data_IF_355328596843
#
_entry.id   IF_355328596843
#
_cell.length_a   1.000
_cell.length_b   1.000
_cell.length_c   1.000
_cell.angle_alpha   90.00
_cell.angle_beta   90.00
_cell.angle_gamma   90.00
#
_symmetry.space_group_name_H-M   'P 1'
#
loop_
_entity.id
_entity.type
_entity.pdbx_description
1 polymer ?
#
# COMPACT_ATOMS: atom_id res chain seq x y z
N UNK A 1 27.68 68.66 25.32
CA UNK A 1 27.05 67.29 24.08
C UNK A 1 26.50 66.66 25.42
N UNK A 2 25.14 66.22 24.68
CA UNK A 2 24.61 65.37 25.64
C UNK A 2 25.17 63.66 24.97
N UNK A 3 25.84 63.06 26.21
CA UNK A 3 25.99 61.39 26.02
C UNK A 3 25.12 61.07 24.89
N UNK A 4 25.83 60.52 23.86
CA UNK A 4 24.65 59.82 22.45
C UNK A 4 25.06 58.26 22.92
N UNK A 5 23.15 57.85 23.10
CA UNK A 5 23.91 55.88 23.32
C UNK A 5 23.25 55.31 21.82
N UNK A 6 24.65 54.61 21.57
CA UNK A 6 24.49 53.85 20.29
C UNK A 6 23.16 52.71 20.37
N UNK A 7 23.04 52.27 21.46
CA UNK A 7 21.70 51.70 21.25
C UNK A 7 20.03 52.18 20.59
N UNK A 8 20.18 53.81 22.01
CA UNK A 8 18.76 54.77 20.75
C UNK A 8 19.38 54.79 19.45
N UNK A 9 20.53 55.10 19.40
CA UNK A 9 20.72 55.70 17.85
C UNK A 9 19.98 54.05 16.62
N UNK A 10 20.31 53.01 17.60
CA UNK A 10 20.08 51.69 16.62
C UNK A 10 18.85 51.18 16.63
N UNK A 11 18.00 51.21 18.17
CA UNK A 11 17.31 50.30 17.86
C UNK A 11 16.09 51.72 18.45
N UNK A 12 14.83 51.37 17.79
CA UNK A 12 13.54 52.21 17.43
C UNK A 12 12.54 51.00 18.21
N UNK A 13 12.46 51.36 19.26
CA UNK A 13 11.77 50.46 20.08
C UNK A 13 9.96 50.59 19.40
N UNK A 14 9.61 51.53 19.23
CA UNK A 14 8.14 51.92 18.59
C UNK A 14 8.19 51.65 16.90
N UNK A 15 9.51 51.26 16.16
CA UNK A 15 9.15 50.17 14.60
C UNK A 15 9.36 49.08 15.12
N UNK A 16 8.18 48.13 15.07
CA UNK A 16 8.02 46.81 15.42
C UNK A 16 8.98 46.05 13.80
N UNK A 17 8.58 46.46 12.51
CA UNK A 17 9.52 45.62 11.30
C UNK A 17 11.02 45.85 11.12
N UNK A 18 11.30 47.13 12.26
CA UNK A 18 12.94 46.72 12.45
C UNK A 18 13.67 46.68 13.48
N UNK A 19 12.61 46.41 14.81
CA UNK A 19 12.67 46.47 15.98
C UNK A 19 13.84 44.84 16.08
N UNK A 20 13.46 44.18 15.41
CA UNK A 20 14.43 42.75 15.50
C UNK A 20 16.46 42.84 14.99
N UNK A 21 16.09 43.67 13.92
CA UNK A 21 16.90 44.11 13.04
C UNK A 21 17.73 44.69 13.61
N UNK A 22 17.34 45.78 14.47
CA UNK A 22 18.09 46.53 15.15
C UNK A 22 18.98 45.94 16.30
N UNK A 23 17.85 45.47 16.89
CA UNK A 23 18.71 44.29 17.99
C UNK A 23 19.52 43.54 17.51
N UNK A 24 19.82 43.04 16.70
CA UNK A 24 20.89 41.97 16.13
C UNK A 24 22.05 43.36 15.77
N UNK A 25 21.39 44.67 14.89
CA UNK A 25 22.31 45.09 14.46
C UNK A 25 23.44 45.78 15.87
N UNK A 26 22.66 45.77 17.21
CA UNK A 26 23.43 46.19 18.36
C UNK A 26 24.04 45.14 18.74
N UNK A 27 23.96 44.30 18.86
CA UNK A 27 24.61 42.84 19.10
C UNK A 27 26.08 43.08 18.40
N UNK A 28 25.86 43.30 17.13
CA UNK A 28 27.16 43.04 16.23
C UNK A 28 27.92 45.08 16.36
N UNK A 29 27.08 45.43 16.67
CA UNK A 29 28.18 47.07 17.47
C UNK A 29 28.88 46.22 18.81
N UNK A 30 28.23 45.96 19.37
CA UNK A 30 28.50 44.90 20.88
C UNK A 30 29.97 44.16 20.83
N UNK A 31 29.51 42.74 19.65
CA UNK A 31 30.94 41.99 19.08
C UNK A 31 31.86 43.32 18.66
N UNK A 32 31.64 44.30 17.76
CA UNK A 32 32.70 44.69 17.31
C UNK A 32 34.06 45.39 18.23
N UNK A 33 33.17 46.10 19.66
CA UNK A 33 33.47 47.25 20.19
C UNK A 33 34.34 46.34 21.08
N UNK A 34 33.84 44.39 21.78
CA UNK A 34 34.63 43.86 22.10
C UNK A 34 36.24 43.20 21.83
N UNK A 35 35.89 43.03 20.34
CA UNK A 35 36.92 42.63 19.57
C UNK A 35 37.70 43.79 19.70
N UNK A 36 37.09 45.20 19.46
CA UNK A 36 38.60 45.64 19.21
C UNK A 36 39.49 46.35 20.58
N UNK A 37 38.38 46.16 22.19
CA UNK A 37 38.89 46.10 23.73
C UNK A 37 39.81 44.90 23.33
N UNK A 38 39.52 43.61 23.24
CA UNK A 38 40.81 42.13 23.00
C UNK A 38 41.71 42.72 22.33
N UNK A 39 41.51 43.01 21.00
CA UNK A 39 43.27 43.64 20.93
C UNK A 39 43.31 44.96 21.35
N UNK A 40 43.20 45.64 21.45
CA UNK A 40 43.98 46.92 22.30
C UNK A 40 44.24 46.34 23.64
N UNK A 41 44.01 45.49 24.54
CA UNK A 41 44.43 44.26 25.61
C UNK A 41 45.86 43.67 25.46
N UNK A 42 45.59 43.34 23.97
CA UNK A 42 46.95 42.87 23.60
C UNK A 42 48.07 43.84 23.43
N UNK A 43 48.09 45.26 23.08
CA UNK A 43 49.26 46.02 23.06
C UNK A 43 49.41 46.80 24.31
N UNK A 44 49.49 46.25 25.15
CA UNK A 44 49.94 46.54 26.39
C UNK A 44 49.87 47.94 27.13
N UNK A 45 48.31 49.54 26.05
CA UNK A 45 48.62 50.69 26.67
C UNK A 45 47.96 50.51 28.18
N UNK A 46 48.32 51.75 28.49
CA UNK A 46 48.28 52.54 30.01
C UNK A 46 46.49 52.38 29.97
N UNK A 47 46.10 52.00 30.97
CA UNK A 47 44.69 52.29 30.80
C UNK A 47 43.81 53.73 30.60
N UNK A 48 44.51 54.59 30.78
CA UNK A 48 43.89 55.87 29.99
C UNK A 48 44.16 55.40 28.74
N UNK A 49 44.92 55.50 27.91
CA UNK A 49 45.12 55.41 26.62
C UNK A 49 44.08 54.25 26.10
N UNK A 50 44.10 53.21 26.71
CA UNK A 50 42.87 52.62 26.15
C UNK A 50 41.55 52.70 26.28
N UNK A 51 41.10 53.78 27.48
CA UNK A 51 39.55 54.47 27.50
C UNK A 51 39.71 55.54 26.39
N UNK A 52 40.58 56.11 26.03
CA UNK A 52 40.76 57.39 25.41
C UNK A 52 40.14 56.30 23.55
N UNK A 53 41.29 54.96 23.19
CA UNK A 53 40.71 54.62 22.43
C UNK A 53 39.11 54.19 22.31
N UNK A 54 38.86 53.56 23.09
CA UNK A 54 37.48 52.98 23.14
C UNK A 54 36.46 53.91 22.89
N UNK A 55 36.53 54.97 24.03
CA UNK A 55 35.66 56.55 23.40
C UNK A 55 35.87 56.98 21.95
N UNK A 56 36.78 56.86 21.38
CA UNK A 56 37.16 57.29 20.17
C UNK A 56 36.32 56.48 18.73
N UNK A 57 36.63 54.63 19.42
CA UNK A 57 35.48 53.47 18.65
C UNK A 57 34.41 54.20 18.85
N UNK A 58 33.47 54.41 20.10
CA UNK A 58 32.60 54.91 20.48
C UNK A 58 31.66 55.63 19.55
N UNK A 59 32.41 56.78 19.48
CA UNK A 59 32.55 58.23 18.52
C UNK A 59 32.18 57.83 16.91
N UNK A 60 32.74 57.03 16.53
CA UNK A 60 32.83 57.01 15.19
C UNK A 60 31.44 55.61 14.90
N UNK A 61 31.36 54.77 15.93
CA UNK A 61 30.10 54.05 15.96
C UNK A 61 29.06 54.48 15.92
N UNK A 62 28.54 55.71 16.72
CA UNK A 62 27.75 56.41 15.90
C UNK A 62 27.27 57.36 14.80
N UNK A 63 28.25 57.41 14.02
CA UNK A 63 27.80 57.95 12.59
C UNK A 63 26.90 57.18 11.83
N UNK A 64 26.32 58.05 11.14
CA UNK A 64 25.02 57.14 10.36
C UNK A 64 25.79 56.38 9.64
N UNK A 65 26.79 56.34 8.66
CA UNK A 65 27.45 55.62 8.17
C UNK A 65 27.76 54.28 8.77
N UNK A 66 28.06 54.14 10.24
CA UNK A 66 28.19 53.03 10.72
C UNK A 66 27.13 52.18 11.15
N UNK A 67 26.06 53.08 11.68
CA UNK A 67 24.74 52.82 11.76
C UNK A 67 24.26 51.92 10.74
N UNK A 68 24.04 52.42 9.82
CA UNK A 68 23.60 51.77 8.17
C UNK A 68 24.54 50.28 8.15
N UNK A 69 25.74 50.28 8.40
CA UNK A 69 26.66 49.34 8.27
C UNK A 69 26.32 48.34 9.08
N UNK A 70 25.75 48.50 10.38
CA UNK A 70 25.70 47.62 11.22
C UNK A 70 24.11 46.78 11.18
N UNK A 71 23.23 47.97 10.43
CA UNK A 71 22.04 47.01 9.76
C UNK A 71 22.00 46.93 8.61
N UNK A 72 22.85 47.04 7.37
CA UNK A 72 22.91 46.14 6.34
C UNK A 72 24.15 44.76 6.87
N UNK A 73 24.84 44.41 8.07
CA UNK A 73 25.26 43.09 8.44
C UNK A 73 24.08 42.40 9.02
N UNK A 74 23.18 43.29 9.96
CA UNK A 74 22.50 42.43 10.62
C UNK A 74 20.98 41.95 9.65
N UNK A 75 20.85 42.41 8.50
CA UNK A 75 20.23 42.20 7.02
C UNK A 75 20.47 40.82 6.60
N UNK A 76 22.01 40.96 6.55
CA UNK A 76 23.03 39.53 5.86
C UNK A 76 22.59 38.34 6.90
N UNK A 77 22.38 38.47 8.26
CA UNK A 77 22.66 37.82 9.38
C UNK A 77 21.17 37.25 9.38
N UNK A 78 20.25 37.75 9.24
CA UNK A 78 18.84 37.71 9.17
C UNK A 78 18.29 36.84 7.93
N UNK A 79 18.49 37.14 6.71
CA UNK A 79 18.43 36.57 5.56
C UNK A 79 18.93 35.11 5.61
N UNK A 80 20.07 34.80 6.10
CA UNK A 80 21.38 33.94 5.90
C UNK A 80 20.47 32.99 6.93
N UNK A 81 20.42 33.29 7.91
CA UNK A 81 18.92 32.13 9.59
C UNK A 81 17.43 32.11 8.31
N UNK A 82 16.60 32.81 7.50
CA UNK A 82 15.49 32.61 6.63
C UNK A 82 16.00 31.87 6.03
N UNK A 83 16.87 31.76 4.90
CA UNK A 83 17.28 30.75 3.72
C UNK A 83 17.62 29.19 4.64
N UNK A 84 18.54 29.51 5.65
CA UNK A 84 18.33 28.19 6.36
C UNK A 84 17.23 27.26 6.78
N UNK A 85 16.43 28.50 7.30
CA UNK A 85 15.13 27.35 8.14
C UNK A 85 14.47 27.07 6.86
N UNK A 86 14.02 27.98 5.28
CA UNK A 86 13.20 27.70 3.90
C UNK A 86 14.04 26.30 3.73
N UNK A 87 15.76 26.10 3.44
CA UNK A 87 16.36 25.12 3.36
C UNK A 87 15.78 23.63 3.84
N UNK A 88 15.64 24.17 5.43
CA UNK A 88 15.59 22.91 6.17
C UNK A 88 13.85 22.29 6.26
N UNK A 89 12.92 23.49 6.05
CA UNK A 89 11.77 23.18 6.01
C UNK A 89 11.19 22.27 4.59
N UNK A 90 11.80 23.17 3.62
CA UNK A 90 11.90 22.43 2.68
C UNK A 90 12.24 20.67 2.37
N UNK A 91 13.43 20.64 2.56
CA UNK A 91 13.66 19.41 2.66
C UNK A 91 12.93 18.48 3.71
N UNK A 92 12.33 18.85 4.63
CA UNK A 92 11.59 18.26 5.57
C UNK A 92 10.38 17.41 4.96
N UNK A 93 9.83 18.37 4.37
CA UNK A 93 8.83 18.30 4.01
C UNK A 93 9.02 17.62 2.55
N UNK A 94 9.87 17.55 1.74
CA UNK A 94 10.19 16.38 0.39
C UNK A 94 9.87 15.31 1.21
N UNK A 95 10.88 15.14 2.59
CA UNK A 95 11.10 14.01 2.75
C UNK A 95 9.80 13.44 3.67
N UNK A 96 8.73 14.32 3.83
CA UNK A 96 7.70 13.34 4.32
C UNK A 96 6.55 13.03 3.22
N UNK A 97 6.62 14.22 1.99
CA UNK A 97 6.18 13.48 0.72
C UNK A 97 6.49 12.18 0.39
N UNK A 98 7.57 12.13 0.34
CA UNK A 98 8.37 10.74 -0.50
C UNK A 98 7.81 10.33 0.55
N UNK A 99 7.87 9.92 1.79
CA UNK A 99 7.69 8.85 3.06
C UNK A 99 6.19 8.05 2.57
N UNK A 100 5.42 9.35 2.55
CA UNK A 100 3.69 9.15 2.50
C UNK A 100 3.50 8.31 0.78
N UNK A 101 4.09 8.85 -0.16
CA UNK A 101 4.08 8.14 -1.42
C UNK A 101 4.95 6.82 -1.29
N UNK A 102 5.39 6.68 -0.73
CA UNK A 102 6.39 5.21 -0.10
C UNK A 102 5.31 4.33 0.59
N UNK A 103 4.08 4.72 1.39
CA UNK A 103 2.87 4.28 2.16
C UNK A 103 2.06 3.47 1.37
N UNK A 104 1.57 5.09 0.61
CA UNK A 104 0.89 4.38 -0.09
C UNK A 104 1.01 3.77 -1.20
N UNK A 105 1.97 3.68 -2.15
CA UNK A 105 2.33 2.69 -2.76
C UNK A 105 2.04 1.12 -2.43
N UNK A 106 2.99 0.79 -1.33
CA UNK A 106 2.99 0.17 -0.47
C UNK A 106 1.30 -0.97 0.09
N UNK A 107 0.55 0.08 0.15
CA UNK A 107 -0.65 0.00 0.74
C UNK A 107 -1.53 -0.50 -0.24
N UNK A 108 -1.33 0.43 -1.59
CA UNK A 108 -2.26 -0.04 -2.83
C UNK A 108 -1.39 -1.54 -3.22
N UNK A 109 -0.61 -1.98 -3.39
CA UNK A 109 0.61 -2.86 -3.51
C UNK A 109 -0.10 -4.04 -2.74
N UNK A 110 -0.41 -4.03 -2.01
CA UNK A 110 -0.74 -4.81 -0.26
C UNK A 110 -2.40 -5.03 -0.60
N UNK A 111 -2.94 -4.09 -0.52
CA UNK A 111 -5.08 -3.91 -1.02
C UNK A 111 -4.80 -4.64 -2.69
N UNK A 112 -4.13 -4.29 -3.65
CA UNK A 112 -4.34 -5.16 -4.88
C UNK A 112 -3.82 -6.72 -5.14
N UNK A 113 -2.67 -6.99 -4.27
CA UNK A 113 -2.46 -8.45 -3.39
C UNK A 113 -3.52 -9.14 -2.51
N UNK A 114 -4.09 -8.46 -2.11
CA UNK A 114 -5.12 -9.33 -0.77
C UNK A 114 -6.28 -9.10 -2.00
N UNK A 115 -6.47 -8.27 -2.92
CA UNK A 115 -7.97 -8.39 -4.09
C UNK A 115 -7.75 -10.01 -4.90
N UNK A 116 -6.71 -9.71 -5.19
CA UNK A 116 -5.96 -11.08 -6.26
C UNK A 116 -6.11 -12.36 -5.62
N UNK A 117 -6.04 -12.17 -4.21
CA UNK A 117 -5.35 -13.33 -3.66
C UNK A 117 -7.28 -13.76 -3.21
N UNK A 118 -8.17 -13.06 -3.06
CA UNK A 118 -9.60 -13.07 -2.28
C UNK A 118 -10.36 -14.00 -3.81
N UNK A 119 -9.70 -13.26 -4.79
CA UNK A 119 -10.74 -13.35 -6.42
C UNK A 119 -10.17 -14.78 -6.74
N UNK A 120 -8.84 -15.07 -6.53
CA UNK A 120 -8.31 -16.42 -6.98
C UNK A 120 -8.82 -17.59 -6.00
N UNK A 121 -9.13 -17.13 -4.42
CA UNK A 121 -9.60 -18.02 -3.75
C UNK A 121 -10.75 -18.60 -4.19
N UNK A 122 -12.15 -17.10 -4.10
CA UNK A 122 -13.53 -17.86 -4.89
C UNK A 122 -13.42 -18.12 -5.92
N UNK A 123 -12.36 -18.10 -7.12
CA UNK A 123 -12.59 -18.49 -8.11
C UNK A 123 -12.41 -20.06 -7.76
N UNK A 124 -11.30 -20.58 -7.10
CA UNK A 124 -11.31 -21.91 -6.90
C UNK A 124 -12.04 -22.54 -6.17
N UNK A 125 -12.70 -22.20 -5.01
CA UNK A 125 -13.98 -23.02 -3.87
C UNK A 125 -14.88 -23.10 -5.03
N UNK A 126 -15.06 -21.86 -6.35
CA UNK A 126 -16.32 -22.02 -6.96
C UNK A 126 -16.31 -23.50 -7.97
N UNK A 127 -14.89 -23.48 -8.20
CA UNK A 127 -14.62 -24.62 -9.07
C UNK A 127 -14.33 -26.23 -8.38
N UNK A 128 -13.83 -26.53 -6.92
CA UNK A 128 -13.96 -27.31 -6.07
C UNK A 128 -15.79 -27.56 -5.76
N UNK A 129 -16.29 -26.85 -5.50
CA UNK A 129 -17.47 -26.88 -5.36
C UNK A 129 -18.68 -27.32 -6.14
N UNK A 130 -18.33 -27.37 -7.62
CA UNK A 130 -19.41 -27.41 -8.59
C UNK A 130 -18.55 -28.65 -8.91
N UNK A 131 -17.10 -29.23 -8.82
CA UNK A 131 -16.25 -30.26 -8.86
C UNK A 131 -16.75 -31.93 -8.08
N UNK A 132 -16.83 -31.09 -6.92
CA UNK A 132 -17.50 -31.97 -5.80
C UNK A 132 -19.08 -32.23 -5.59
N UNK A 133 -20.07 -31.33 -6.21
CA UNK A 133 -21.75 -31.40 -6.74
C UNK A 133 -21.85 -32.54 -7.97
N UNK A 134 -20.64 -32.44 -9.04
CA UNK A 134 -20.47 -33.18 -10.35
C UNK A 134 -20.44 -35.34 -9.47
N UNK A 135 -18.78 -34.77 -8.71
CA UNK A 135 -18.69 -35.77 -8.36
C UNK A 135 -19.56 -36.48 -7.37
N UNK A 136 -20.70 -35.98 -6.32
CA UNK A 136 -21.82 -36.53 -5.33
C UNK A 136 -23.09 -37.10 -6.28
N UNK A 137 -23.22 -36.15 -7.82
CA UNK A 137 -23.84 -36.39 -8.84
C UNK A 137 -23.63 -38.12 -9.18
N UNK A 138 -22.36 -38.41 -9.61
CA UNK A 138 -21.86 -39.46 -10.54
C UNK A 138 -21.80 -40.63 -9.36
N UNK A 139 -21.14 -40.45 -7.93
CA UNK A 139 -21.70 -41.28 -6.92
C UNK A 139 -22.41 -41.71 -6.18
N UNK A 140 -23.63 -40.72 -6.21
CA UNK A 140 -25.07 -41.20 -6.39
C UNK A 140 -25.58 -42.08 -7.48
N UNK A 141 -25.34 -42.13 -8.32
CA UNK A 141 -25.67 -42.64 -9.84
C UNK A 141 -25.15 -43.96 -9.72
N UNK A 142 -23.60 -43.95 -9.41
CA UNK A 142 -23.44 -45.65 -9.13
C UNK A 142 -23.59 -46.15 -7.95
N UNK A 143 -23.68 -45.30 -6.72
CA UNK A 143 -24.41 -46.04 -5.08
C UNK A 143 -25.93 -46.52 -5.87
N UNK A 144 -26.80 -45.56 -6.70
CA UNK A 144 -28.12 -46.18 -7.08
C UNK A 144 -27.96 -47.74 -7.45
N UNK A 145 -26.88 -47.80 -8.84
CA UNK A 145 -26.91 -48.85 -9.30
C UNK A 145 -26.67 -49.68 -8.81
N UNK A 146 -26.23 -49.86 -7.46
CA UNK A 146 -24.89 -50.69 -6.80
C UNK A 146 -26.27 -51.27 -5.72
N UNK A 147 -26.79 -50.34 -5.05
CA UNK A 147 -27.78 -50.63 -4.04
C UNK A 147 -29.48 -50.91 -4.48
N UNK A 148 -30.02 -50.29 -5.67
CA UNK A 148 -31.45 -50.60 -6.06
C UNK A 148 -31.32 -51.98 -7.15
N UNK A 149 -30.30 -52.83 -7.32
CA UNK A 149 -31.06 -53.53 -8.59
C UNK A 149 -29.49 -54.94 -8.21
N UNK A 150 -29.37 -55.75 -7.28
CA UNK A 150 -28.73 -56.65 -6.82
C UNK A 150 -29.13 -57.81 -7.54
N UNK A 151 -30.03 -58.10 -8.32
CA UNK A 151 -30.61 -58.86 -8.92
C UNK A 151 -30.64 -58.96 -10.51
N UNK A 152 -30.18 -57.77 -10.93
CA UNK A 152 -30.08 -57.49 -12.81
C UNK A 152 -28.45 -57.42 -12.90
N UNK A 153 -27.82 -56.62 -11.63
CA UNK A 153 -26.31 -56.85 -12.14
C UNK A 153 -25.87 -57.83 -11.57
N UNK A 154 -25.92 -58.74 -10.72
CA UNK A 154 -25.50 -60.36 -10.53
C UNK A 154 -26.28 -60.96 -11.75
N UNK A 155 -26.93 -61.25 -12.36
CA UNK A 155 -27.41 -61.50 -13.45
C UNK A 155 -26.37 -61.35 -14.90
N UNK A 156 -26.15 -60.01 -15.32
CA UNK A 156 -25.45 -59.47 -15.99
C UNK A 156 -24.18 -59.80 -15.85
N UNK A 157 -23.61 -59.72 -14.74
CA UNK A 157 -22.15 -60.30 -14.20
C UNK A 157 -22.03 -61.79 -14.43
N UNK A 158 -22.81 -62.14 -14.19
CA UNK A 158 -23.14 -63.40 -14.06
C UNK A 158 -23.06 -64.18 -16.07
N UNK A 159 -23.76 -63.60 -16.34
CA UNK A 159 -23.75 -63.83 -18.06
C UNK A 159 -22.70 -63.20 -18.29
N UNK A 160 -21.60 -62.10 -18.03
CA UNK A 160 -20.84 -61.75 -18.48
C UNK A 160 -19.43 -63.00 -17.88
N UNK A 161 -19.70 -63.80 -17.04
CA UNK A 161 -18.74 -64.57 -16.68
C UNK A 161 -19.04 -66.00 -17.60
N UNK A 162 -20.46 -66.20 -17.19
CA UNK A 162 -20.34 -67.68 -17.68
C UNK A 162 -20.24 -67.89 -19.47
N UNK A 163 -20.29 -66.58 -20.55
CA UNK A 163 -20.41 -66.26 -21.49
C UNK A 163 -18.38 -66.26 -21.78
N UNK A 164 -17.96 -65.59 -21.09
CA UNK A 164 -16.38 -65.15 -20.77
C UNK A 164 -15.73 -66.94 -20.67
N UNK A 165 -16.30 -67.55 -20.04
CA UNK A 165 -15.63 -68.89 -19.80
C UNK A 165 -15.78 -69.94 -20.88
N UNK A 166 -16.86 -69.73 -21.09
CA UNK A 166 -17.49 -70.65 -22.67
C UNK A 166 -17.03 -70.52 -23.71
N UNK A 167 -16.61 -68.65 -24.07
CA UNK A 167 -15.47 -68.59 -25.14
C UNK A 167 -14.21 -68.61 -24.56
N UNK A 168 -14.07 -68.75 -23.85
CA UNK A 168 -12.52 -68.98 -23.39
C UNK A 168 -12.26 -70.82 -23.65
N UNK A 169 -13.30 -71.73 -23.35
CA UNK A 169 -13.09 -72.64 -23.39
C UNK A 169 -13.75 -73.66 -24.53
N UNK A 170 -14.14 -73.29 -24.99
CA UNK A 170 -15.02 -73.81 -26.09
C UNK A 170 -14.53 -73.75 -27.73
N UNK A 171 -15.12 -74.48 -28.72
CA UNK A 171 -14.86 -74.71 -29.46
C UNK A 171 -15.12 -73.58 -30.73
N UNK A 172 -14.13 -72.83 -31.61
CA UNK A 172 -14.45 -71.83 -32.33
C UNK A 172 -16.00 -71.45 -33.05
N UNK A 173 -16.62 -72.62 -33.45
CA UNK A 173 -17.75 -72.60 -34.34
C UNK A 173 -18.95 -72.72 -32.99
N UNK A 174 -18.84 -73.01 -31.37
CA UNK A 174 -19.78 -72.25 -30.41
C UNK A 174 -19.41 -71.17 -29.89
N UNK A 175 -17.98 -70.51 -29.67
CA UNK A 175 -18.01 -69.05 -29.67
C UNK A 175 -18.67 -67.85 -30.32
N UNK A 176 -18.85 -68.21 -31.43
CA UNK A 176 -19.18 -67.24 -32.29
C UNK A 176 -20.97 -67.08 -31.99
N UNK A 177 -21.17 -68.34 -32.07
CA UNK A 177 -22.80 -68.70 -31.85
C UNK A 177 -23.40 -67.83 -29.73
N UNK A 178 -22.00 -67.81 -29.52
CA UNK A 178 -22.49 -67.50 -27.96
C UNK A 178 -22.26 -66.08 -28.56
N UNK A 179 -21.86 -65.33 -28.76
CA UNK A 179 -21.11 -64.22 -28.99
C UNK A 179 -22.35 -63.49 -29.71
N UNK A 180 -23.16 -63.88 -30.88
CA UNK A 180 -24.48 -63.49 -31.64
C UNK A 180 -25.53 -63.88 -30.47
N UNK A 181 -26.06 -65.18 -29.70
CA UNK A 181 -27.33 -65.01 -28.81
C UNK A 181 -26.57 -63.64 -27.74
N UNK A 182 -25.77 -63.80 -27.13
CA UNK A 182 -25.42 -62.48 -26.39
C UNK A 182 -25.83 -60.78 -26.98
N UNK A 183 -25.72 -60.95 -28.26
CA UNK A 183 -26.10 -59.05 -28.99
C UNK A 183 -27.41 -59.57 -28.67
N UNK A 184 -28.12 -60.40 -29.14
CA UNK A 184 -29.45 -61.06 -29.58
C UNK A 184 -30.30 -60.40 -28.24
N UNK A 185 -29.37 -60.95 -26.72
CA UNK A 185 -30.03 -60.54 -25.57
C UNK A 185 -29.94 -59.13 -25.27
N UNK A 186 -29.28 -58.54 -25.61
CA UNK A 186 -29.38 -57.43 -25.39
C UNK A 186 -30.48 -56.21 -26.44
N UNK A 187 -30.55 -56.77 -27.32
CA UNK A 187 -31.03 -55.74 -28.51
C UNK A 187 -32.91 -56.07 -27.97
N UNK A 188 -33.22 -57.17 -27.62
CA UNK A 188 -34.24 -57.70 -27.20
C UNK A 188 -34.96 -57.32 -26.06
N UNK A 189 -34.63 -56.46 -25.34
CA UNK A 189 -35.37 -55.39 -23.61
C UNK A 189 -36.37 -54.89 -24.62
N UNK A 190 -37.95 -55.26 -24.04
CA UNK A 190 -39.49 -54.38 -24.15
C UNK A 190 -38.80 -53.26 -23.41
N UNK A 191 -38.77 -51.99 -23.79
CA UNK A 191 -38.79 -50.54 -23.27
C UNK A 191 -40.39 -50.88 -22.09
N UNK A 192 -40.13 -50.33 -21.16
CA UNK A 192 -41.55 -49.99 -19.71
C UNK A 192 -42.57 -48.79 -20.74
N UNK A 193 -43.63 -49.78 -21.43
CA UNK A 193 -44.78 -48.71 -21.55
C UNK A 193 -45.20 -47.39 -20.96
N UNK A 194 -44.84 -45.74 -20.80
CA UNK A 194 -45.15 -45.17 -20.36
C UNK A 194 -46.33 -44.34 -21.30
N UNK A 195 -47.45 -45.40 -20.72
CA UNK A 195 -48.79 -45.08 -21.14
C UNK A 195 -48.98 -43.74 -20.06
N UNK A 196 -48.86 -42.47 -20.65
CA UNK A 196 -49.70 -40.93 -19.81
C UNK A 196 -51.47 -41.44 -20.03
N UNK A 197 -51.68 -41.61 -18.72
CA UNK A 197 -52.95 -41.61 -18.61
C UNK A 197 -53.25 -40.06 -18.99
N UNK A 198 -54.19 -39.72 -20.17
CA UNK A 198 -54.83 -38.22 -20.32
C UNK A 198 -56.21 -38.52 -20.16
N UNK A 199 -56.32 -38.01 -18.60
CA UNK A 199 -57.67 -37.68 -18.11
C UNK A 199 -57.81 -36.25 -18.45
N UNK A 200 -58.59 -36.81 -19.91
CA UNK A 200 -60.07 -36.18 -20.48
C UNK A 200 -61.27 -35.66 -19.96
N UNK A 201 -61.48 -34.93 -18.79
CA UNK A 201 -62.45 -34.34 -17.58
C UNK A 201 -63.69 -33.98 -18.87
N UNK A 202 -64.66 -34.81 -19.36
CA UNK A 202 -65.87 -34.56 -20.39
C UNK A 202 -66.79 -34.15 -19.38
N UNK A 203 -67.09 -33.23 -18.99
CA UNK A 203 -67.94 -32.52 -18.04
C UNK A 203 -68.92 -31.57 -19.13
N UNK A 204 -70.14 -32.54 -18.89
CA UNK A 204 -71.34 -31.88 -19.90
C UNK A 204 -72.75 -32.57 -19.79
N UNK A 205 -73.58 -32.12 -18.32
CA UNK A 205 -74.44 -32.16 -18.68
C UNK A 205 -75.38 -32.77 -17.21
N UNK A 206 -76.00 -32.11 -16.95
CA UNK A 206 -77.35 -31.33 -15.89
C UNK A 206 -77.23 -30.46 -15.11
#
# INVERSE_FOLDING_TARGET
MSKQWVFRKLVDKNNKDSYYRDLIAYAIYKEAKDDYATDLAKQKLSAELLEQKLDGFHEMSVTDAQISGYRKKADTVMNSLITQLDEKVSAKHEKALKTLQEHHAKELKDIKGKAKKEAVSEYKTQIENASNARSNLLSRGMLWVFTGYQSIVATALLIIIVGGIAVWTGPKEQQRNIVEAFIGLFTTAPMPDMSVKNDTKSESQG
#
